data_IF_532842739468
#
_entry.id   IF_532842739468
#
_cell.length_a   1.000
_cell.length_b   1.000
_cell.length_c   1.000
_cell.angle_alpha   90.00
_cell.angle_beta   90.00
_cell.angle_gamma   90.00
#
_symmetry.space_group_name_H-M   'P 1'
#
loop_
_entity.id
_entity.type
_entity.pdbx_description
1 polymer ?
#
# COMPACT_ATOMS: atom_id res chain seq x y z
N UNK A 1 1.47 19.20 2.63
CA UNK A 1 2.31 18.70 1.70
C UNK A 1 2.22 19.07 0.39
N UNK A 2 3.74 20.23 -0.02
CA UNK A 2 3.82 20.25 -1.70
C UNK A 2 3.02 19.04 -2.71
N UNK A 3 2.54 20.06 -3.68
CA UNK A 3 1.94 18.72 -4.73
C UNK A 3 2.87 17.93 -5.79
N UNK A 4 4.23 18.48 -5.40
CA UNK A 4 5.26 17.75 -5.78
C UNK A 4 6.20 16.79 -5.31
N UNK A 5 5.56 16.60 -3.81
CA UNK A 5 5.86 15.53 -3.10
C UNK A 5 5.36 14.50 -3.64
N UNK A 6 6.06 13.22 -3.99
CA UNK A 6 5.92 11.51 -3.90
C UNK A 6 5.15 11.38 -2.47
N UNK A 7 4.08 10.78 -2.79
CA UNK A 7 3.19 10.36 -1.78
C UNK A 7 3.47 8.86 -1.02
N UNK A 8 3.06 8.67 0.43
CA UNK A 8 4.32 7.95 1.08
C UNK A 8 3.88 6.07 0.34
N UNK A 9 2.93 6.06 0.05
CA UNK A 9 2.43 4.81 -0.51
C UNK A 9 3.22 4.21 -1.92
N UNK A 10 4.15 5.68 -1.90
CA UNK A 10 4.74 4.87 -3.68
C UNK A 10 6.32 4.92 -3.42
N UNK A 11 6.84 5.49 -1.94
CA UNK A 11 8.08 5.19 -2.11
C UNK A 11 8.67 3.64 -1.16
N UNK A 12 9.64 3.90 -1.28
CA UNK A 12 10.46 2.37 -0.91
C UNK A 12 10.32 2.96 -0.08
N UNK A 13 10.07 1.65 1.25
CA UNK A 13 10.50 1.64 2.28
C UNK A 13 11.66 0.71 3.00
N UNK A 14 12.23 1.51 3.49
CA UNK A 14 13.97 0.76 4.09
C UNK A 14 12.99 0.26 5.97
N UNK A 15 13.11 -0.69 5.56
CA UNK A 15 13.06 -0.79 7.72
C UNK A 15 14.83 -1.02 8.04
N UNK A 16 14.78 -0.80 9.45
CA UNK A 16 16.27 -1.21 10.33
C UNK A 16 15.44 -2.08 11.62
N UNK A 17 16.49 -3.29 11.21
CA UNK A 17 16.26 -4.03 12.55
C UNK A 17 17.53 -4.39 13.18
N UNK A 18 17.78 -4.56 13.98
CA UNK A 18 19.02 -4.95 14.97
C UNK A 18 18.42 -4.36 16.53
N UNK A 19 19.59 -5.16 17.71
CA UNK A 19 19.50 -5.05 18.72
C UNK A 19 19.28 -3.21 18.95
N UNK A 20 19.11 -2.88 20.06
CA UNK A 20 19.76 -2.04 21.25
C UNK A 20 21.28 -1.32 20.15
N UNK A 21 21.02 0.42 20.76
CA UNK A 21 22.74 0.45 20.53
C UNK A 21 23.30 0.02 18.87
N UNK A 22 22.71 -0.99 18.51
CA UNK A 22 23.41 -1.29 17.33
C UNK A 22 24.25 -0.18 16.37
N UNK A 23 23.37 1.27 16.13
CA UNK A 23 23.58 2.35 15.49
C UNK A 23 22.17 2.17 14.75
N UNK A 24 21.36 2.25 14.45
CA UNK A 24 20.22 2.16 13.37
C UNK A 24 19.94 3.84 13.04
N UNK A 25 19.59 4.47 14.13
CA UNK A 25 19.34 5.89 14.22
C UNK A 25 20.54 6.50 13.32
N UNK A 26 21.72 6.44 14.05
CA UNK A 26 23.14 6.68 13.25
C UNK A 26 22.97 6.70 12.48
N UNK A 27 22.84 5.27 11.77
CA UNK A 27 23.11 4.98 10.07
C UNK A 27 22.14 5.86 9.79
N UNK A 28 20.98 6.30 9.64
CA UNK A 28 19.63 6.96 8.98
C UNK A 28 20.34 8.48 9.36
N UNK A 29 21.05 9.05 10.31
CA UNK A 29 21.48 10.47 9.75
C UNK A 29 22.67 10.37 8.86
N UNK A 30 23.34 9.67 9.03
CA UNK A 30 24.76 9.37 8.38
C UNK A 30 24.36 9.11 6.65
N UNK A 31 23.19 8.81 6.31
CA UNK A 31 22.71 8.44 5.00
C UNK A 31 22.27 9.99 4.77
N UNK A 32 21.61 10.33 5.74
CA UNK A 32 20.78 12.00 4.81
C UNK A 32 21.75 12.59 5.45
N UNK A 33 23.07 12.63 5.71
CA UNK A 33 23.60 14.58 6.51
C UNK A 33 22.79 14.85 7.30
N UNK A 34 21.49 14.21 7.46
CA UNK A 34 20.88 15.34 8.73
C UNK A 34 20.92 14.62 10.01
N UNK A 35 20.85 15.72 10.76
CA UNK A 35 20.43 14.97 12.80
C UNK A 35 18.53 14.74 12.28
N UNK A 36 17.98 13.89 11.63
CA UNK A 36 16.43 13.50 11.51
C UNK A 36 16.32 12.43 12.54
N UNK A 37 17.37 11.50 13.22
CA UNK A 37 16.80 10.36 14.23
C UNK A 37 17.38 10.78 15.75
N UNK A 38 16.78 10.87 16.38
CA UNK A 38 17.04 11.03 17.93
C UNK A 38 17.51 9.78 18.53
N UNK A 39 19.45 10.04 18.44
CA UNK A 39 19.61 9.51 18.98
C UNK A 39 19.39 9.37 20.76
N UNK A 40 18.88 8.47 20.88
CA UNK A 40 19.05 8.47 23.00
C UNK A 40 19.44 7.15 23.36
N UNK A 41 20.25 7.48 24.75
CA UNK A 41 20.93 6.62 25.12
C UNK A 41 20.32 6.73 26.79
N UNK A 42 19.03 6.76 26.46
CA UNK A 42 18.30 6.36 27.89
C UNK A 42 17.56 5.47 27.30
N UNK A 43 17.40 4.62 28.27
CA UNK A 43 16.36 3.25 28.11
C UNK A 43 14.85 3.76 28.47
N UNK A 44 14.53 3.64 27.39
CA UNK A 44 12.81 2.88 27.43
C UNK A 44 12.53 3.81 26.65
N UNK A 45 12.89 5.09 25.62
CA UNK A 45 11.80 6.06 25.45
C UNK A 45 10.91 5.89 23.67
N UNK A 46 11.26 4.90 22.73
CA UNK A 46 9.86 4.40 22.40
C UNK A 46 9.96 2.88 22.05
N UNK A 47 8.44 2.38 22.16
CA UNK A 47 8.12 1.21 21.19
C UNK A 47 7.64 1.17 20.16
N UNK A 48 7.44 2.32 19.59
CA UNK A 48 6.97 2.54 18.47
C UNK A 48 7.73 2.76 17.47
N UNK A 49 7.91 2.23 15.81
CA UNK A 49 8.72 2.35 14.54
C UNK A 49 8.53 3.98 14.44
N UNK A 50 9.61 4.61 13.89
CA UNK A 50 9.31 5.93 13.35
C UNK A 50 9.49 6.11 12.03
N UNK A 51 8.68 6.65 11.09
CA UNK A 51 8.73 6.58 9.90
C UNK A 51 9.40 7.95 9.47
N UNK A 52 10.26 8.18 8.50
CA UNK A 52 10.68 9.38 8.02
C UNK A 52 11.14 9.34 6.64
N UNK A 53 10.11 10.16 5.43
CA UNK A 53 10.14 10.35 4.30
C UNK A 53 11.41 11.37 3.93
N UNK A 54 11.93 10.58 3.61
CA UNK A 54 12.98 11.79 2.30
C UNK A 54 13.94 11.12 1.34
N UNK A 55 14.63 11.89 0.44
CA UNK A 55 15.75 11.98 -0.40
C UNK A 55 16.52 10.61 -0.39
N UNK A 56 16.79 9.55 -1.08
CA UNK A 56 17.90 9.07 -1.03
C UNK A 56 18.83 8.48 -2.12
N UNK A 57 19.47 9.14 -2.84
CA UNK A 57 20.44 8.90 -3.72
C UNK A 57 21.43 7.50 -3.86
N UNK A 58 21.14 7.07 -4.72
CA UNK A 58 20.74 7.36 -6.14
C UNK A 58 18.82 6.45 -6.20
N UNK A 59 18.67 5.55 -5.07
CA UNK A 59 16.90 5.51 -5.22
C UNK A 59 16.00 6.52 -5.25
N UNK A 60 16.26 7.48 -4.96
CA UNK A 60 14.99 8.75 -5.12
C UNK A 60 14.11 8.83 -3.41
N UNK A 61 12.73 8.96 -4.05
CA UNK A 61 12.07 9.09 -2.58
C UNK A 61 11.79 7.59 -2.09
N UNK A 62 12.11 7.88 -0.57
CA UNK A 62 12.23 6.57 0.67
C UNK A 62 11.53 6.62 1.63
N UNK A 63 11.30 5.66 2.22
CA UNK A 63 10.67 6.01 4.03
C UNK A 63 11.68 5.46 4.72
N UNK A 64 12.22 5.64 5.15
CA UNK A 64 12.92 5.10 6.30
C UNK A 64 12.22 4.56 7.81
N UNK A 65 12.35 3.31 7.91
CA UNK A 65 11.57 3.20 9.34
C UNK A 65 12.18 2.47 10.47
N UNK A 66 13.09 3.24 10.89
CA UNK A 66 13.54 2.92 12.35
C UNK A 66 12.58 2.30 13.11
N UNK A 67 13.31 1.24 13.61
CA UNK A 67 12.48 -0.07 14.72
C UNK A 67 12.85 -0.09 15.89
N UNK A 68 12.48 0.21 16.85
CA UNK A 68 13.07 -0.04 18.41
C UNK A 68 13.67 -1.14 18.49
N UNK A 69 14.88 -1.34 19.57
CA UNK A 69 15.64 -2.18 19.81
C UNK A 69 14.65 -3.51 20.06
N UNK A 70 14.97 -4.83 19.98
CA UNK A 70 14.60 -6.10 19.97
C UNK A 70 15.15 -6.65 20.77
N UNK A 71 16.03 -6.77 21.38
CA UNK A 71 16.68 -7.06 22.69
C UNK A 71 16.25 -7.31 24.16
N UNK A 72 15.13 -6.65 24.32
CA UNK A 72 14.71 -6.92 25.43
C UNK A 72 14.05 -8.22 25.93
N UNK A 73 14.02 -8.89 26.99
CA UNK A 73 13.36 -10.15 27.47
C UNK A 73 11.86 -9.59 28.10
N UNK A 74 11.04 -10.95 27.66
CA UNK A 74 9.86 -10.52 29.18
C UNK A 74 8.75 -10.14 28.07
N UNK A 75 7.88 -9.50 29.02
CA UNK A 75 6.28 -8.67 28.17
C UNK A 75 6.85 -7.96 27.00
N UNK A 76 7.93 -6.80 27.47
CA UNK A 76 8.44 -6.13 26.21
C UNK A 76 9.04 -6.30 25.45
N UNK A 77 9.80 -7.34 25.47
CA UNK A 77 10.35 -8.09 24.16
C UNK A 77 8.80 -9.14 23.20
N UNK A 78 8.52 -9.35 23.68
CA UNK A 78 6.94 -9.93 23.04
C UNK A 78 6.09 -8.76 21.94
N UNK A 79 6.07 -7.53 22.68
CA UNK A 79 5.49 -6.14 22.09
C UNK A 79 5.97 -5.89 21.12
N UNK A 80 7.92 -5.83 21.17
CA UNK A 80 8.59 -5.37 20.25
C UNK A 80 8.43 -6.47 18.87
N UNK A 81 8.89 -7.59 18.85
CA UNK A 81 8.68 -8.82 18.14
C UNK A 81 7.69 -8.90 17.12
N UNK A 82 6.40 -8.46 18.07
CA UNK A 82 5.00 -7.86 16.91
C UNK A 82 5.06 -6.72 16.32
N UNK A 83 6.20 -5.82 17.23
CA UNK A 83 5.66 -4.74 16.21
C UNK A 83 6.81 -4.70 14.56
N UNK A 84 7.73 -5.96 15.43
CA UNK A 84 8.97 -6.38 14.31
C UNK A 84 8.10 -6.58 13.16
N UNK A 85 7.06 -7.49 13.41
CA UNK A 85 6.64 -8.18 12.41
C UNK A 85 5.34 -7.00 11.32
N UNK A 86 5.23 -6.24 12.10
CA UNK A 86 4.01 -5.51 11.49
C UNK A 86 4.93 -4.46 10.75
N UNK A 87 6.05 -4.33 10.98
CA UNK A 87 6.93 -3.25 9.98
C UNK A 87 7.38 -4.58 8.81
N UNK A 88 7.93 -5.55 9.10
CA UNK A 88 8.30 -5.94 8.42
C UNK A 88 7.01 -6.50 6.91
N UNK A 89 5.67 -6.13 7.57
CA UNK A 89 4.69 -6.52 6.61
C UNK A 89 4.43 -5.22 5.47
N UNK A 90 5.48 -4.62 6.02
CA UNK A 90 5.34 -3.01 5.18
C UNK A 90 7.05 -2.72 4.27
N UNK A 91 8.06 -3.22 4.64
CA UNK A 91 9.17 -3.23 3.99
C UNK A 91 9.37 -3.64 3.04
N UNK A 92 9.90 -2.69 1.78
CA UNK A 92 10.16 -3.28 0.72
C UNK A 92 12.06 -3.65 0.74
N UNK A 93 12.53 -3.17 1.46
CA UNK A 93 14.18 -3.40 1.98
C UNK A 93 14.24 -3.56 3.32
N UNK A 94 14.94 -4.71 3.62
CA UNK A 94 15.36 -4.43 5.25
C UNK A 94 16.86 -4.64 5.55
N UNK A 95 17.34 -3.99 6.71
CA UNK A 95 18.82 -3.37 6.83
C UNK A 95 18.46 -4.32 8.32
N UNK A 96 19.22 -4.78 8.19
CA UNK A 96 19.36 -5.89 9.42
C UNK A 96 21.06 -5.31 10.00
N UNK A 97 20.89 -4.51 11.24
CA UNK A 97 21.79 -3.77 11.64
C UNK A 97 23.02 -4.01 13.26
N UNK A 98 23.84 -4.40 12.77
CA UNK A 98 24.76 -4.97 13.56
C UNK A 98 26.31 -4.38 14.26
N UNK A 99 26.43 -4.72 15.57
CA UNK A 99 27.76 -4.00 15.74
C UNK A 99 29.09 -5.18 15.87
N UNK A 100 29.47 -4.47 14.38
CA UNK A 100 30.95 -4.77 14.10
C UNK A 100 31.70 -5.47 15.24
N UNK A 101 32.14 -5.28 16.61
CA UNK A 101 32.37 -5.40 17.52
C UNK A 101 31.45 -6.70 18.54
N UNK A 102 30.42 -6.87 18.03
CA UNK A 102 29.98 -7.83 18.16
C UNK A 102 29.71 -9.54 17.63
N UNK A 103 29.92 -8.64 16.31
CA UNK A 103 29.37 -9.95 15.39
C UNK A 103 27.77 -10.10 15.29
N UNK A 104 27.59 -11.43 14.34
CA UNK A 104 26.18 -11.77 14.26
C UNK A 104 25.69 -12.52 15.89
N UNK A 105 24.80 -12.70 16.06
CA UNK A 105 24.13 -12.94 17.14
C UNK A 105 22.81 -14.10 16.67
N UNK A 106 22.49 -15.16 17.77
CA UNK A 106 21.32 -15.71 17.65
C UNK A 106 19.78 -14.81 17.31
N UNK A 107 19.62 -13.69 17.70
CA UNK A 107 18.82 -12.59 17.40
C UNK A 107 18.98 -12.51 15.77
N UNK A 108 19.82 -11.67 15.48
CA UNK A 108 19.79 -11.12 13.96
C UNK A 108 19.74 -12.48 13.05
N UNK A 109 20.07 -13.71 13.30
CA UNK A 109 20.17 -15.04 12.61
C UNK A 109 18.54 -15.49 12.26
N UNK A 110 17.79 -15.19 13.43
CA UNK A 110 16.46 -15.23 13.61
C UNK A 110 15.73 -13.93 13.32
N UNK A 111 16.17 -12.87 13.33
CA UNK A 111 15.42 -11.94 12.07
C UNK A 111 15.71 -12.31 10.81
N UNK A 112 16.75 -12.38 10.25
CA UNK A 112 17.08 -12.72 8.97
C UNK A 112 15.83 -14.11 8.15
N UNK A 113 15.70 -14.89 9.20
CA UNK A 113 15.19 -16.26 8.64
C UNK A 113 13.29 -15.83 8.61
N UNK A 114 13.13 -14.91 9.40
CA UNK A 114 11.93 -13.95 9.27
C UNK A 114 11.74 -13.37 8.11
N UNK A 115 12.97 -12.57 7.97
CA UNK A 115 12.98 -11.40 6.34
C UNK A 115 12.67 -12.78 5.00
N UNK A 116 13.77 -13.82 5.46
CA UNK A 116 13.53 -14.54 4.30
C UNK A 116 12.66 -15.15 3.62
N UNK A 117 11.88 -15.95 5.12
CA UNK A 117 10.73 -16.50 5.09
C UNK A 117 9.22 -15.38 3.97
N UNK A 118 9.89 -14.26 4.13
CA UNK A 118 8.70 -13.41 3.84
C UNK A 118 9.52 -12.83 2.51
N UNK A 119 10.31 -13.08 1.62
CA UNK A 119 11.56 -13.18 1.00
C UNK A 119 11.79 -11.83 0.89
N UNK A 120 11.80 -10.53 1.48
CA UNK A 120 11.97 -9.56 1.39
C UNK A 120 13.88 -9.46 1.15
N UNK A 121 13.95 -8.42 0.45
CA UNK A 121 14.99 -8.48 -0.09
C UNK A 121 16.05 -7.35 0.87
N UNK A 122 17.28 -7.86 1.26
CA UNK A 122 17.75 -7.57 2.50
C UNK A 122 19.53 -6.97 2.41
N UNK A 123 19.83 -6.37 3.78
CA UNK A 123 21.51 -6.35 3.78
C UNK A 123 21.83 -6.39 5.26
N UNK A 124 23.14 -6.82 5.23
CA UNK A 124 23.61 -7.27 6.84
C UNK A 124 24.65 -5.77 6.99
N UNK A 125 24.43 -5.02 7.62
CA UNK A 125 25.29 -4.26 7.88
C UNK A 125 25.76 -3.92 9.52
N UNK A 126 26.94 -4.34 9.35
CA UNK A 126 28.09 -4.62 10.12
C UNK A 126 28.48 -2.63 10.41
N UNK A 127 27.91 -1.80 11.46
CA UNK A 127 28.86 -0.80 11.93
C UNK A 127 29.55 -0.72 12.94
N UNK A 128 29.97 0.90 13.16
CA UNK A 128 31.00 0.68 14.45
C UNK A 128 32.07 0.04 13.83
N UNK A 129 32.68 0.20 12.82
CA UNK A 129 34.16 -0.33 11.95
C UNK A 129 35.28 0.66 12.44
N UNK A 130 34.47 1.48 12.91
CA UNK A 130 35.89 2.86 14.01
C UNK A 130 36.41 2.19 14.87
N UNK A 131 35.42 1.02 15.68
CA UNK A 131 35.43 0.74 17.31
C UNK A 131 36.32 -1.30 17.03
N UNK A 132 36.61 -1.54 15.58
CA UNK A 132 36.48 -2.75 15.86
C UNK A 132 38.18 -2.73 14.74
N UNK A 133 38.95 -4.07 15.20
CA UNK A 133 40.07 -4.03 15.05
C UNK A 133 39.17 -5.36 13.54
N UNK A 134 38.33 -5.83 13.48
CA UNK A 134 38.33 -6.53 12.23
C UNK A 134 38.84 -6.22 10.71
N UNK A 135 39.33 -6.97 10.17
CA UNK A 135 39.10 -7.14 9.00
C UNK A 135 37.90 -7.17 8.32
N UNK A 136 37.66 -6.26 7.03
CA UNK A 136 36.44 -6.49 6.42
C UNK A 136 36.85 -8.48 5.94
N UNK A 137 35.57 -8.64 6.38
CA UNK A 137 35.54 -10.18 5.84
C UNK A 137 34.15 -10.21 4.86
N UNK A 138 34.93 -10.59 3.43
CA UNK A 138 33.64 -10.82 2.15
C UNK A 138 32.71 -12.15 2.99
N UNK A 139 31.38 -11.58 3.52
CA UNK A 139 30.24 -12.31 3.33
C UNK A 139 29.27 -11.11 2.43
N UNK A 140 28.23 -12.66 2.05
CA UNK A 140 27.53 -11.98 1.02
C UNK A 140 26.50 -11.16 1.73
N UNK A 141 25.90 -10.52 0.82
CA UNK A 141 24.66 -9.23 1.17
C UNK A 141 25.17 -8.91 2.18
N UNK A 142 26.62 -8.02 2.82
CA UNK A 142 27.05 -7.51 4.26
C UNK A 142 27.79 -5.96 3.18
N UNK A 143 27.30 -5.16 4.76
CA UNK A 143 27.99 -4.12 4.26
C UNK A 143 29.02 -3.69 5.76
N UNK A 144 30.33 -3.28 6.07
CA UNK A 144 30.82 -2.86 6.61
C UNK A 144 30.87 -1.24 6.97
N UNK A 145 30.70 -0.68 8.15
CA UNK A 145 30.31 0.92 8.12
C UNK A 145 30.75 1.39 9.23
N UNK A 146 31.13 2.87 9.17
CA UNK A 146 30.92 3.61 10.42
C UNK A 146 30.19 4.70 10.22
N UNK A 147 29.45 4.62 10.83
CA UNK A 147 28.73 5.82 10.86
C UNK A 147 29.16 7.11 11.60
N UNK A 148 29.58 6.69 12.64
CA UNK A 148 30.43 7.98 13.56
C UNK A 148 31.36 9.00 12.46
N UNK A 149 32.08 7.75 11.59
CA UNK A 149 33.05 8.48 10.62
C UNK A 149 32.88 8.90 9.13
N UNK A 150 31.42 8.23 9.25
CA UNK A 150 30.84 8.53 7.63
C UNK A 150 31.49 7.07 6.88
N UNK A 151 32.13 6.24 7.16
CA UNK A 151 33.19 5.47 6.62
C UNK A 151 31.86 4.55 5.97
N UNK A 152 31.98 3.94 4.86
CA UNK A 152 31.42 2.74 3.81
C UNK A 152 29.50 3.26 3.73
N UNK A 153 29.07 4.73 4.33
CA UNK A 153 28.14 5.07 3.83
C UNK A 153 27.41 4.90 2.59
N UNK A 154 28.26 5.36 1.69
CA UNK A 154 27.88 5.49 0.32
C UNK A 154 28.31 4.07 -0.53
N UNK A 155 28.78 3.39 -0.21
CA UNK A 155 28.97 2.01 -0.58
C UNK A 155 27.54 1.30 0.09
N UNK A 156 26.99 1.58 1.43
CA UNK A 156 25.91 1.01 1.59
C UNK A 156 24.64 1.62 0.86
N UNK A 157 24.81 2.67 0.36
CA UNK A 157 23.49 3.09 -0.27
C UNK A 157 23.59 2.74 -1.62
N UNK A 158 24.81 2.59 -2.33
CA UNK A 158 24.55 1.44 -3.69
C UNK A 158 24.17 0.28 -3.48
N UNK A 159 24.79 -0.65 -2.34
CA UNK A 159 24.35 -2.12 -2.42
C UNK A 159 22.65 -1.91 -2.11
N UNK A 160 22.29 -0.77 -1.42
CA UNK A 160 20.62 -0.91 -1.24
C UNK A 160 19.94 -0.43 -2.35
N UNK A 161 21.01 0.38 -3.48
CA UNK A 161 20.31 0.72 -4.64
C UNK A 161 19.72 -0.79 -5.95
N UNK A 162 20.73 -1.55 -5.13
CA UNK A 162 20.70 -2.74 -6.35
C UNK A 162 19.55 -3.74 -5.70
N UNK A 163 18.84 -3.67 -4.36
CA UNK A 163 18.22 -4.70 -3.95
C UNK A 163 16.35 -4.06 -4.41
N UNK A 164 16.49 -2.73 -4.96
CA UNK A 164 15.15 -2.21 -5.47
C UNK A 164 14.48 -3.10 -6.27
N UNK A 165 13.28 -4.07 -5.79
CA UNK A 165 12.97 -4.52 -6.87
C UNK A 165 12.20 -4.01 -8.38
N UNK A 166 12.97 -4.71 -9.09
CA UNK A 166 12.64 -3.87 -10.74
C UNK A 166 11.19 -4.25 -11.26
N UNK A 167 10.84 -5.33 -10.76
CA UNK A 167 9.34 -5.89 -11.48
C UNK A 167 8.07 -4.70 -10.99
N UNK A 168 8.26 -3.87 -10.25
CA UNK A 168 7.38 -2.40 -10.54
C UNK A 168 7.32 -1.40 -11.52
N UNK A 169 8.13 -1.21 -11.65
CA UNK A 169 8.41 -0.37 -13.26
C UNK A 169 7.61 -0.63 -14.19
N UNK A 170 7.02 -2.52 -14.28
CA UNK A 170 6.31 -3.10 -15.28
C UNK A 170 4.77 -2.59 -15.14
N UNK A 171 4.43 -2.50 -13.90
CA UNK A 171 3.01 -2.53 -13.47
C UNK A 171 2.59 -1.10 -13.50
N UNK A 172 1.45 -0.91 -14.47
CA UNK A 172 0.73 0.16 -14.73
C UNK A 172 -0.44 0.41 -13.94
N UNK A 173 -1.09 1.46 -13.72
CA UNK A 173 -2.72 1.97 -12.68
C UNK A 173 -3.63 1.29 -14.60
N UNK A 174 -3.36 2.01 -15.06
CA UNK A 174 -4.21 2.13 -16.25
C UNK A 174 -3.46 2.35 -17.77
N UNK A 175 -2.24 2.59 -17.39
CA UNK A 175 -1.35 2.88 -18.84
C UNK A 175 -1.09 1.49 -20.13
N UNK A 176 -1.45 0.50 -19.60
CA UNK A 176 -1.52 -1.20 -20.17
C UNK A 176 -2.58 -1.00 -20.95
N UNK A 177 -3.85 -0.22 -20.75
CA UNK A 177 -5.06 -0.57 -21.09
C UNK A 177 -5.13 0.24 -21.82
N UNK A 178 -4.60 1.24 -22.24
CA UNK A 178 -4.55 2.36 -23.44
C UNK A 178 -3.55 2.24 -24.61
N UNK A 179 -3.83 2.86 -25.62
CA UNK A 179 -2.90 3.12 -26.59
C UNK A 179 -2.07 4.59 -26.57
N UNK A 180 -0.97 5.12 -27.38
CA UNK A 180 -0.78 6.43 -27.54
C UNK A 180 -1.97 7.00 -28.69
N UNK A 181 -2.17 8.12 -27.98
CA UNK A 181 -3.68 9.26 -28.46
C UNK A 181 -4.55 8.69 -28.32
N UNK A 182 -4.84 7.70 -27.68
CA UNK A 182 -6.56 7.47 -26.99
C UNK A 182 -7.05 8.65 -26.02
N UNK A 183 -8.30 8.39 -26.03
CA UNK A 183 -8.64 9.27 -25.25
C UNK A 183 -9.56 9.21 -23.83
N UNK A 184 -9.34 9.23 -22.62
CA UNK A 184 -9.93 8.74 -21.73
C UNK A 184 -10.49 9.55 -20.54
N UNK A 185 -11.84 9.45 -20.34
CA UNK A 185 -12.69 10.78 -19.46
C UNK A 185 -12.53 10.05 -18.01
N UNK A 186 -12.25 10.77 -17.20
CA UNK A 186 -11.84 10.59 -15.73
C UNK A 186 -12.99 11.28 -15.33
N UNK A 187 -14.05 11.10 -14.76
CA UNK A 187 -15.02 11.33 -14.05
C UNK A 187 -15.07 11.63 -12.27
N UNK A 188 -14.76 12.86 -12.11
CA UNK A 188 -14.51 13.27 -10.94
C UNK A 188 -15.50 13.45 -9.69
N UNK A 189 -16.25 13.24 -9.12
CA UNK A 189 -17.53 13.91 -8.07
C UNK A 189 -16.62 14.92 -7.55
N UNK A 190 -16.95 16.16 -7.11
CA UNK A 190 -17.02 17.39 -6.45
C UNK A 190 -17.73 17.35 -4.97
N UNK A 191 -17.82 16.52 -4.10
CA UNK A 191 -18.31 16.23 -3.22
C UNK A 191 -17.53 16.99 -1.92
N UNK A 192 -18.34 17.03 -0.47
CA UNK A 192 -18.02 17.96 0.07
C UNK A 192 -16.32 17.06 1.16
N UNK A 193 -16.62 15.45 0.83
CA UNK A 193 -15.06 15.18 1.06
C UNK A 193 -13.90 15.42 0.71
N UNK A 194 -13.94 15.57 -0.68
CA UNK A 194 -12.71 15.92 -1.44
C UNK A 194 -12.22 16.96 -1.17
N UNK A 195 -10.79 16.81 -1.17
CA UNK A 195 -10.08 18.00 -0.63
C UNK A 195 -9.97 19.43 -1.21
N UNK A 196 -10.56 20.75 -0.94
CA UNK A 196 -10.08 21.69 -1.30
C UNK A 196 -9.31 22.22 -2.11
N UNK A 197 -9.24 22.54 -3.46
CA UNK A 197 -8.67 22.60 -4.26
C UNK A 197 -7.38 21.47 -4.92
N UNK A 198 -8.01 20.47 -4.75
CA UNK A 198 -6.70 19.15 -5.28
C UNK A 198 -7.79 18.38 -5.41
N UNK A 199 -7.16 17.26 -6.42
CA UNK A 199 -7.44 16.06 -6.64
C UNK A 199 -7.03 14.91 -5.82
N UNK A 200 -7.78 13.93 -5.48
CA UNK A 200 -7.03 12.62 -5.09
C UNK A 200 -6.10 11.75 -5.05
N UNK A 201 -5.51 11.17 -4.06
CA UNK A 201 -4.16 10.80 -4.89
C UNK A 201 -4.86 9.52 -6.23
N UNK A 202 -5.17 8.91 -6.02
CA UNK A 202 -5.57 7.79 -7.15
C UNK A 202 -5.90 8.64 -8.37
N UNK A 203 -6.59 9.74 -8.41
CA UNK A 203 -6.99 10.38 -9.50
C UNK A 203 -5.55 10.87 -9.89
N UNK A 204 -5.12 11.73 -9.31
CA UNK A 204 -3.61 11.89 -9.63
C UNK A 204 -2.67 11.52 -10.49
N UNK A 205 -2.53 10.30 -9.49
CA UNK A 205 -1.39 8.94 -10.06
C UNK A 205 -1.81 8.52 -11.36
N UNK A 206 -3.51 8.36 -11.51
CA UNK A 206 -3.96 7.75 -13.24
C UNK A 206 -3.64 8.92 -13.59
N UNK A 207 -4.33 10.21 -13.73
CA UNK A 207 -4.11 11.43 -14.76
C UNK A 207 -2.84 10.87 -15.74
N UNK A 208 -1.03 10.86 -14.05
CA UNK A 208 0.22 10.76 -14.37
C UNK A 208 0.66 9.62 -15.60
N UNK A 209 0.24 8.51 -15.03
CA UNK A 209 0.04 7.02 -16.13
C UNK A 209 -0.57 7.25 -17.22
N UNK A 210 -1.43 8.01 -17.76
CA UNK A 210 -2.35 7.95 -18.60
C UNK A 210 -1.38 9.25 -19.38
N UNK A 211 -0.39 10.00 -19.30
CA UNK A 211 0.56 11.27 -19.71
C UNK A 211 1.45 10.25 -19.95
N UNK A 212 2.24 9.43 -19.49
CA UNK A 212 3.20 8.46 -19.67
C UNK A 212 2.47 7.45 -20.50
N UNK A 213 2.17 6.75 -20.63
CA UNK A 213 1.57 5.85 -21.92
C UNK A 213 0.99 6.79 -23.08
N UNK A 214 0.89 8.37 -23.44
CA UNK A 214 0.95 9.08 -24.29
C UNK A 214 -0.31 8.91 -24.92
N UNK A 215 -1.50 8.59 -23.78
CA UNK A 215 -2.79 8.92 -24.13
C UNK A 215 -3.75 10.33 -23.33
N UNK A 216 -4.10 10.91 -24.10
CA UNK A 216 -4.90 11.78 -23.20
C UNK A 216 -6.31 11.66 -22.52
N UNK A 217 -5.95 12.84 -21.02
CA UNK A 217 -7.15 12.37 -20.60
C UNK A 217 -7.81 13.71 -20.47
N UNK A 218 -9.48 13.89 -20.26
CA UNK A 218 -10.20 14.77 -19.91
C UNK A 218 -10.68 14.68 -18.89
N UNK A 219 -10.77 15.06 -17.64
CA UNK A 219 -11.58 15.77 -16.39
C UNK A 219 -12.60 16.21 -15.89
N UNK A 220 -13.60 15.47 -15.97
CA UNK A 220 -15.40 16.27 -15.84
C UNK A 220 -16.01 15.64 -14.43
N UNK A 221 -16.92 16.69 -14.05
CA UNK A 221 -18.06 15.99 -12.87
C UNK A 221 -18.51 15.22 -14.09
N UNK A 222 -19.40 14.21 -12.90
CA UNK A 222 -20.50 13.29 -13.00
C UNK A 222 -21.72 14.38 -14.33
N UNK A 223 -21.98 15.95 -13.57
CA UNK A 223 -23.02 16.27 -14.17
C UNK A 223 -22.35 16.87 -15.84
N UNK A 224 -21.28 17.17 -16.05
CA UNK A 224 -20.80 17.51 -17.84
C UNK A 224 -20.34 16.27 -18.51
N UNK A 225 -20.79 15.04 -18.05
CA UNK A 225 -20.12 13.88 -18.85
C UNK A 225 -21.08 13.74 -20.10
N UNK A 226 -22.39 13.79 -19.85
CA UNK A 226 -22.87 13.38 -21.12
C UNK A 226 -22.70 14.27 -22.12
N UNK A 227 -22.54 15.85 -22.10
CA UNK A 227 -22.18 16.91 -23.08
C UNK A 227 -20.89 16.77 -23.02
N UNK A 228 -20.17 16.37 -22.89
CA UNK A 228 -18.56 15.77 -22.89
C UNK A 228 -18.27 14.88 -24.09
N UNK A 229 -19.41 13.61 -23.91
CA UNK A 229 -19.49 12.59 -24.97
C UNK A 229 -19.49 12.81 -25.99
N UNK A 230 -21.38 13.79 -25.95
CA UNK A 230 -21.27 14.23 -26.93
C UNK A 230 -20.38 14.56 -28.03
N UNK A 231 -19.52 16.12 -27.47
CA UNK A 231 -18.58 17.07 -27.71
C UNK A 231 -17.46 16.55 -28.12
N UNK A 232 -16.85 15.62 -27.90
CA UNK A 232 -15.47 14.81 -27.88
C UNK A 232 -15.33 14.97 -29.57
N UNK A 233 -16.16 14.79 -30.05
CA UNK A 233 -15.83 14.35 -31.12
C UNK A 233 -14.92 13.06 -31.84
N UNK A 234 -14.50 12.23 -30.75
CA UNK A 234 -13.98 10.76 -31.12
C UNK A 234 -14.39 10.08 -29.53
N UNK A 235 -14.50 8.95 -29.94
CA UNK A 235 -15.03 7.65 -28.96
C UNK A 235 -13.77 7.82 -28.16
N UNK A 236 -14.26 7.62 -26.64
CA UNK A 236 -13.22 7.38 -25.52
C UNK A 236 -12.74 5.81 -25.69
N UNK A 237 -11.55 5.73 -25.28
CA UNK A 237 -11.27 4.34 -25.25
C UNK A 237 -11.37 3.67 -23.93
N UNK A 238 -11.39 4.52 -22.99
CA UNK A 238 -12.12 4.34 -21.37
C UNK A 238 -12.41 4.87 -20.57
N UNK A 239 -13.51 4.84 -19.84
CA UNK A 239 -14.27 5.72 -18.96
C UNK A 239 -13.77 5.39 -17.51
N UNK A 240 -13.61 6.34 -16.90
CA UNK A 240 -13.07 5.80 -15.05
C UNK A 240 -13.76 6.61 -13.91
N UNK A 241 -14.67 6.29 -13.74
CA UNK A 241 -15.17 7.11 -12.16
C UNK A 241 -14.54 6.78 -10.94
N UNK A 242 -14.72 7.46 -9.79
CA UNK A 242 -15.30 7.30 -8.81
C UNK A 242 -16.36 6.48 -8.55
N UNK A 243 -15.88 5.10 -7.39
CA UNK A 243 -16.94 3.93 -7.47
C UNK A 243 -18.10 5.04 -6.58
N UNK A 244 -18.51 5.69 -6.40
CA UNK A 244 -19.44 6.40 -5.71
C UNK A 244 -20.37 6.95 -7.08
N UNK A 245 -19.66 7.29 -7.60
CA UNK A 245 -20.79 7.72 -8.96
C UNK A 245 -21.37 7.05 -10.17
N UNK A 246 -20.99 5.68 -9.81
CA UNK A 246 -21.49 3.97 -10.92
C UNK A 246 -22.67 4.45 -10.90
N UNK A 247 -23.79 4.56 -10.20
CA UNK A 247 -24.95 4.51 -10.15
C UNK A 247 -25.43 5.72 -11.31
N UNK A 248 -25.12 6.90 -11.67
CA UNK A 248 -24.86 7.66 -12.44
C UNK A 248 -24.56 7.49 -13.48
N UNK A 249 -23.02 7.43 -13.72
CA UNK A 249 -22.01 7.08 -14.45
C UNK A 249 -22.37 6.06 -15.73
N UNK A 250 -22.53 5.16 -14.73
CA UNK A 250 -23.15 3.74 -16.01
C UNK A 250 -24.51 3.88 -16.72
N UNK A 251 -24.98 5.06 -16.40
CA UNK A 251 -26.30 4.89 -17.48
C UNK A 251 -26.11 5.92 -18.45
N UNK A 252 -25.26 6.95 -18.17
CA UNK A 252 -24.90 7.78 -19.43
C UNK A 252 -23.77 7.74 -20.22
N UNK A 253 -22.47 6.58 -19.98
CA UNK A 253 -21.62 6.07 -20.28
C UNK A 253 -22.43 4.76 -21.85
N UNK A 254 -22.26 5.33 -22.71
CA UNK A 254 -22.93 3.61 -23.93
C UNK A 254 -22.19 2.48 -23.84
N UNK A 255 -22.68 1.47 -23.88
CA UNK A 255 -22.42 0.30 -23.04
C UNK A 255 -20.87 -0.45 -24.05
N UNK A 256 -21.03 -0.11 -25.47
CA UNK A 256 -19.35 0.16 -26.25
C UNK A 256 -18.96 1.10 -25.51
N UNK A 257 -18.54 1.76 -24.54
CA UNK A 257 -17.47 2.28 -24.51
C UNK A 257 -17.18 1.22 -22.67
N UNK A 258 -15.52 0.70 -22.39
CA UNK A 258 -15.09 0.22 -21.26
C UNK A 258 -15.34 1.52 -19.93
N UNK A 259 -15.91 1.05 -18.89
CA UNK A 259 -16.06 1.69 -17.85
C UNK A 259 -15.57 1.08 -17.03
N UNK A 260 -14.77 1.97 -15.94
CA UNK A 260 -14.21 1.36 -14.63
C UNK A 260 -14.13 2.31 -13.82
N UNK A 261 -13.59 2.18 -12.43
CA UNK A 261 -13.27 3.05 -11.08
C UNK A 261 -11.72 2.65 -10.82
N UNK A 262 -11.42 4.38 -10.43
CA UNK A 262 -10.12 4.21 -9.54
C UNK A 262 -10.14 3.43 -8.25
N UNK A 263 -10.85 2.91 -7.87
CA UNK A 263 -10.78 2.09 -6.81
C UNK A 263 -10.52 0.37 -7.13
N UNK A 264 -11.13 0.07 -8.80
CA UNK A 264 -10.93 -1.32 -9.29
C UNK A 264 -9.67 -1.03 -9.57
N UNK A 265 -8.73 -0.07 -10.84
CA UNK A 265 -7.75 0.33 -11.30
C UNK A 265 -6.40 0.05 -9.56
N UNK A 266 -7.25 0.75 -8.50
CA UNK A 266 -5.79 0.15 -7.41
C UNK A 266 -5.67 -0.84 -6.89
N UNK A 267 -6.87 -1.88 -6.87
CA UNK A 267 -7.40 -2.73 -6.57
C UNK A 267 -6.00 -4.04 -6.91
N UNK A 268 -6.09 -3.84 -8.39
CA UNK A 268 -5.06 -4.41 -9.47
C UNK A 268 -3.35 -3.88 -9.75
N UNK A 269 -3.77 -2.43 -9.44
CA UNK A 269 -1.94 -1.82 -8.85
C UNK A 269 -1.53 -2.30 -7.69
N UNK A 270 -2.10 -2.31 -6.59
CA UNK A 270 -1.92 -2.48 -5.31
C UNK A 270 -2.22 -3.94 -4.59
N UNK A 271 -3.17 -4.19 -4.51
CA UNK A 271 -3.63 -5.31 -4.27
C UNK A 271 -3.87 -6.59 -5.15
N UNK A 272 -4.48 -7.46 -5.11
CA UNK A 272 -4.75 -8.64 -5.76
C UNK A 272 -6.45 -8.43 -6.67
N UNK A 273 -6.34 -8.04 -7.69
CA UNK A 273 -8.18 -8.10 -8.41
C UNK A 273 -8.12 -9.14 -8.53
N UNK A 274 -7.84 -10.34 -8.64
CA UNK A 274 -8.62 -11.58 -8.73
C UNK A 274 -8.94 -12.45 -7.64
N UNK A 275 -8.22 -12.30 -6.48
CA UNK A 275 -8.89 -12.63 -5.16
C UNK A 275 -9.42 -11.88 -4.99
N UNK A 276 -9.82 -10.35 -4.99
CA UNK A 276 -10.72 -9.34 -4.29
C UNK A 276 -12.59 -9.85 -5.54
N UNK A 277 -12.30 -10.21 -6.70
CA UNK A 277 -13.29 -10.59 -7.51
C UNK A 277 -14.09 -12.29 -6.72
N UNK A 278 -12.99 -12.66 -6.64
CA UNK A 278 -13.74 -14.09 -6.03
C UNK A 278 -14.55 -13.85 -4.76
N UNK A 279 -13.71 -12.97 -3.50
CA UNK A 279 -14.42 -12.73 -2.71
C UNK A 279 -16.31 -12.20 -2.80
N UNK A 280 -16.71 -11.65 -3.98
CA UNK A 280 -18.12 -10.99 -4.26
C UNK A 280 -18.99 -12.36 -3.92
N UNK A 281 -18.25 -13.41 -4.46
CA UNK A 281 -19.34 -14.70 -4.20
C UNK A 281 -19.78 -14.50 -2.34
N UNK A 282 -19.26 -14.39 -1.74
CA UNK A 282 -19.28 -14.47 -0.25
C UNK A 282 -20.79 -13.48 0.10
N UNK A 283 -20.69 -12.02 -0.92
CA UNK A 283 -21.72 -11.30 -0.59
C UNK A 283 -23.40 -11.67 -1.07
N UNK A 284 -23.32 -12.77 -1.67
CA UNK A 284 -25.00 -14.14 -2.18
C UNK A 284 -24.79 -15.01 -0.71
N UNK A 285 -23.83 -15.26 -0.05
CA UNK A 285 -24.32 -16.10 1.13
C UNK A 285 -24.04 -15.67 2.58
N UNK A 286 -23.97 -14.66 2.79
CA UNK A 286 -23.52 -13.45 4.15
C UNK A 286 -24.99 -13.89 5.01
N UNK A 287 -25.03 -14.64 6.74
CA UNK A 287 -25.97 -14.93 6.62
C UNK A 287 -26.62 -13.85 8.01
N UNK A 288 -27.59 -13.51 8.79
CA UNK A 288 -28.03 -12.85 9.37
C UNK A 288 -27.13 -12.63 10.38
N UNK A 289 -26.52 -11.19 11.05
CA UNK A 289 -25.79 -10.91 11.68
C UNK A 289 -24.35 -11.65 11.47
N UNK A 290 -24.04 -11.70 10.16
CA UNK A 290 -22.75 -11.99 9.82
C UNK A 290 -21.61 -10.83 10.33
N UNK A 291 -20.26 -11.32 11.08
CA UNK A 291 -19.43 -10.30 11.42
C UNK A 291 -18.78 -9.59 10.46
N UNK A 292 -18.63 -8.43 9.80
CA UNK A 292 -18.13 -7.69 8.82
C UNK A 292 -16.95 -6.84 9.21
N UNK A 293 -15.81 -7.11 8.76
CA UNK A 293 -14.56 -6.06 8.80
C UNK A 293 -14.69 -5.07 7.62
N UNK A 294 -15.23 -4.01 7.90
CA UNK A 294 -14.62 -2.70 7.00
C UNK A 294 -13.31 -2.12 7.42
N UNK A 295 -12.58 -2.27 5.91
CA UNK A 295 -10.79 -2.13 6.29
C UNK A 295 -10.44 -0.88 5.61
N UNK A 296 -9.87 0.40 6.17
CA UNK A 296 -9.00 1.43 5.64
C UNK A 296 -7.90 1.85 5.93
N UNK A 297 -7.40 1.96 4.23
CA UNK A 297 -6.16 2.51 4.62
C UNK A 297 -5.38 3.96 5.20
N UNK A 298 -5.72 4.45 5.53
CA UNK A 298 -5.94 5.97 6.02
C UNK A 298 -6.85 6.22 7.03
N UNK A 299 -6.00 7.39 7.45
CA UNK A 299 -7.26 7.39 8.90
C UNK A 299 -8.17 9.43 8.29
N UNK A 300 -8.42 9.40 7.36
CA UNK A 300 -8.86 10.93 7.17
C UNK A 300 -10.10 11.12 8.07
N UNK A 301 -10.75 12.21 8.43
CA UNK A 301 -11.68 12.82 9.01
C UNK A 301 -13.04 12.51 8.80
N UNK A 302 -13.75 11.17 9.29
CA UNK A 302 -14.52 10.52 8.93
C UNK A 302 -16.10 12.24 9.28
N UNK A 303 -16.53 12.27 7.97
CA UNK A 303 -17.87 12.94 8.05
C UNK A 303 -19.44 12.32 8.32
N UNK A 304 -20.45 12.54 7.81
CA UNK A 304 -21.76 12.48 8.16
C UNK A 304 -21.86 11.28 6.88
N UNK A 305 -21.14 11.18 5.99
CA UNK A 305 -21.63 10.41 4.49
C UNK A 305 -20.41 9.53 3.95
N UNK A 306 -19.53 9.31 5.20
CA UNK A 306 -18.19 8.51 5.08
C UNK A 306 -18.94 7.19 4.33
N UNK A 307 -18.17 6.63 3.49
CA UNK A 307 -17.94 5.57 2.79
C UNK A 307 -18.22 4.45 3.64
N UNK A 308 -16.96 3.76 3.92
CA UNK A 308 -16.89 2.73 5.16
C UNK A 308 -17.84 2.69 6.10
N UNK A 309 -18.14 3.97 7.26
CA UNK A 309 -18.86 3.95 7.80
C UNK A 309 -20.34 4.18 7.86
N UNK A 310 -20.92 4.56 6.48
CA UNK A 310 -22.33 4.89 6.84
C UNK A 310 -22.54 4.30 4.88
N UNK A 311 -22.22 4.49 4.08
CA UNK A 311 -22.35 4.12 2.74
C UNK A 311 -22.70 2.37 2.57
N UNK A 312 -21.27 1.89 2.75
CA UNK A 312 -20.94 0.54 3.01
C UNK A 312 -22.41 -0.13 3.64
N UNK A 313 -22.22 -0.13 5.02
CA UNK A 313 -23.63 -0.54 5.54
C UNK A 313 -24.66 -0.60 5.01
N UNK A 314 -24.79 0.46 4.91
CA UNK A 314 -26.59 0.65 4.26
C UNK A 314 -26.43 0.08 2.98
N UNK A 315 -25.52 -0.10 1.74
CA UNK A 315 -25.68 -0.71 0.67
C UNK A 315 -25.85 -2.42 0.78
N UNK A 316 -24.75 -2.83 1.39
CA UNK A 316 -24.88 -4.00 2.03
C UNK A 316 -26.28 -4.39 2.73
N UNK A 317 -27.04 -3.81 3.21
CA UNK A 317 -28.36 -3.75 3.84
C UNK A 317 -29.28 -4.42 2.64
N UNK A 318 -28.97 -3.08 2.03
CA UNK A 318 -29.79 -2.65 0.87
C UNK A 318 -30.18 -3.93 -0.02
N UNK A 319 -28.89 -4.38 -0.53
CA UNK A 319 -28.45 -5.95 -1.61
C UNK A 319 -28.72 -7.27 -0.56
N UNK A 320 -28.80 -7.36 0.34
CA UNK A 320 -28.47 -8.61 1.19
C UNK A 320 -30.22 -8.81 1.83
N UNK A 321 -30.55 -7.32 2.18
CA UNK A 321 -32.06 -7.96 2.99
C UNK A 321 -31.62 -7.42 4.45
N UNK A 322 -30.35 -8.13 4.84
CA UNK A 322 -29.98 -7.95 5.95
C UNK A 322 -29.05 -7.30 7.01
N UNK A 323 -29.50 -7.62 7.95
CA UNK A 323 -28.59 -6.96 9.40
C UNK A 323 -27.06 -7.56 9.63
N UNK A 324 -25.58 -6.55 9.74
CA UNK A 324 -24.38 -7.36 10.18
C UNK A 324 -23.93 -6.93 11.20
N UNK A 325 -23.26 -7.59 11.58
CA UNK A 325 -22.32 -6.77 12.69
C UNK A 325 -20.84 -6.15 12.32
N UNK A 326 -20.86 -5.03 11.87
CA UNK A 326 -19.78 -4.00 11.52
C UNK A 326 -18.75 -3.51 12.24
N UNK A 327 -17.91 -4.09 11.63
CA UNK A 327 -16.23 -3.53 12.48
C UNK A 327 -15.58 -2.73 11.41
N UNK A 328 -14.86 -1.79 12.14
CA UNK A 328 -14.05 -1.34 11.05
C UNK A 328 -12.69 -0.69 11.81
N UNK A 329 -11.60 -0.53 11.01
CA UNK A 329 -10.04 -0.56 10.86
C UNK A 329 -9.87 0.43 10.16
N UNK A 330 -8.99 1.44 10.67
CA UNK A 330 -8.31 2.21 9.68
C UNK A 330 -6.98 2.55 9.77
N UNK A 331 -6.10 2.93 9.17
CA UNK A 331 -4.76 3.46 8.92
C UNK A 331 -4.01 1.88 9.28
N UNK A 332 -3.03 2.40 10.07
CA UNK A 332 -2.04 0.91 10.27
C UNK A 332 -2.73 -0.01 11.06
N UNK A 333 -3.57 0.16 11.79
CA UNK A 333 -4.42 -0.98 12.75
C UNK A 333 -5.32 -1.99 11.66
N UNK A 334 -5.05 -3.23 11.24
CA UNK A 334 -5.06 -4.01 10.69
C UNK A 334 -5.20 -5.02 11.73
N UNK A 335 -6.46 -6.02 11.87
CA UNK A 335 -6.95 -7.06 13.31
C UNK A 335 -5.93 -8.05 12.46
N UNK A 336 -5.86 -8.71 13.58
CA UNK A 336 -5.17 -10.07 14.09
C UNK A 336 -6.06 -11.41 14.08
N UNK A 337 -7.31 -11.20 14.68
CA UNK A 337 -8.25 -11.97 14.73
C UNK A 337 -8.80 -12.22 13.30
N UNK A 338 -8.65 -12.37 12.22
CA UNK A 338 -9.23 -12.39 10.93
C UNK A 338 -10.28 -13.41 10.41
N UNK A 339 -9.43 -14.64 11.28
CA UNK A 339 -10.26 -15.98 11.13
C UNK A 339 -12.13 -15.56 11.97
N UNK A 340 -12.57 -14.39 12.63
CA UNK A 340 -13.62 -14.46 13.59
C UNK A 340 -14.47 -13.28 12.65
N UNK A 341 -14.26 -13.00 11.71
CA UNK A 341 -15.33 -12.43 10.18
C UNK A 341 -15.85 -13.34 8.92
N UNK A 342 -16.71 -13.11 8.47
CA UNK A 342 -17.27 -13.81 7.72
C UNK A 342 -16.78 -13.25 6.27
N UNK A 343 -16.43 -11.82 6.37
CA UNK A 343 -16.09 -10.85 5.19
C UNK A 343 -15.26 -9.49 5.34
N UNK A 344 -14.46 -9.22 4.79
CA UNK A 344 -13.57 -8.12 4.51
C UNK A 344 -13.45 -7.35 3.57
N UNK A 345 -14.23 -6.17 3.98
CA UNK A 345 -14.54 -5.07 2.58
C UNK A 345 -13.33 -4.10 2.88
N UNK A 346 -11.95 -4.40 1.42
CA UNK A 346 -11.11 -3.05 1.85
C UNK A 346 -11.35 -2.53 1.34
N UNK A 347 -10.66 -0.71 1.68
CA UNK A 347 -10.32 0.33 0.79
C UNK A 347 -9.67 0.14 -0.58
N UNK A 348 -9.29 0.97 -1.61
CA UNK A 348 -8.58 0.78 -2.70
C UNK A 348 -6.81 1.43 -2.10
N UNK A 349 -6.55 1.58 -0.70
CA UNK A 349 -5.31 1.53 0.02
C UNK A 349 -4.54 2.58 -0.66
N UNK A 350 -4.99 3.57 -0.73
CA UNK A 350 -4.53 4.74 -1.87
C UNK A 350 -2.96 5.22 -0.93
N UNK A 351 -2.95 5.47 0.64
CA UNK A 351 -1.57 5.65 1.16
C UNK A 351 -0.52 4.64 1.54
N UNK A 352 -1.65 3.30 1.23
CA UNK A 352 -0.23 2.29 1.50
C UNK A 352 0.37 2.14 0.33
N UNK A 353 1.68 1.47 0.96
CA UNK A 353 2.17 1.10 0.13
C UNK A 353 1.93 -0.42 -0.70
N UNK A 354 2.14 -0.95 -1.83
CA UNK A 354 1.97 -1.97 -2.41
C UNK A 354 2.18 -3.49 -1.74
N UNK A 355 3.70 -3.80 -0.65
CA UNK A 355 3.82 -4.62 -0.11
C UNK A 355 2.57 -4.61 1.17
N UNK A 356 2.42 -3.56 1.87
CA UNK A 356 1.41 -4.14 2.55
C UNK A 356 0.01 -3.79 2.70
N UNK A 357 -0.49 -3.54 1.16
CA UNK A 357 -1.91 -4.17 0.55
C UNK A 357 -1.54 -5.65 0.30
N UNK A 358 -1.15 -5.93 -0.20
CA UNK A 358 -0.72 -7.03 -0.62
C UNK A 358 -0.56 -8.75 0.52
N UNK A 359 0.53 -7.78 1.95
CA UNK A 359 0.61 -8.68 3.12
C UNK A 359 -1.05 -8.62 3.79
N UNK A 360 -1.56 -7.29 3.58
CA UNK A 360 -3.19 -7.48 4.47
C UNK A 360 -4.07 -8.87 3.21
N UNK A 361 -3.91 -8.52 2.37
CA UNK A 361 -4.96 -9.67 1.47
C UNK A 361 -4.82 -11.33 1.74
N UNK A 362 -3.42 -11.33 1.68
CA UNK A 362 -2.40 -12.37 2.05
C UNK A 362 -3.25 -13.22 3.35
N UNK A 363 -3.08 -12.43 4.41
CA UNK A 363 -3.64 -12.53 5.51
C UNK A 363 -4.88 -13.49 5.56
N UNK A 364 -6.04 -12.17 5.27
CA UNK A 364 -7.06 -12.27 5.16
C UNK A 364 -7.43 -14.11 4.09
N UNK A 365 -6.79 -14.07 3.09
CA UNK A 365 -6.63 -15.09 2.35
C UNK A 365 -6.23 -16.63 3.33
N UNK A 366 -4.97 -16.02 4.30
CA UNK A 366 -4.83 -17.20 5.03
C UNK A 366 -5.27 -17.71 5.69
N UNK A 367 -6.18 -17.10 6.41
CA UNK A 367 -7.16 -17.70 7.39
C UNK A 367 -8.48 -18.16 6.74
N UNK A 368 -8.11 -18.16 5.50
CA UNK A 368 -9.65 -18.43 4.39
C UNK A 368 -10.84 -17.50 4.85
N UNK A 369 -11.09 -16.35 5.00
CA UNK A 369 -11.67 -15.11 5.38
C UNK A 369 -11.82 -14.55 3.52
N UNK A 370 -13.42 -14.37 2.83
CA UNK A 370 -13.31 -13.47 1.81
C UNK A 370 -12.93 -12.20 1.98
N UNK A 371 -12.43 -11.77 0.75
CA UNK A 371 -11.74 -10.04 0.98
C UNK A 371 -12.61 -9.21 -0.95
N UNK A 372 -13.04 -7.88 -0.40
CA UNK A 372 -13.73 -7.45 -1.76
C UNK A 372 -13.33 -6.46 -1.56
N UNK A 373 -12.63 -5.50 -2.51
CA UNK A 373 -12.32 -3.99 -2.75
C UNK A 373 -13.48 -3.22 -2.52
N UNK A 374 -13.51 -2.23 -2.23
CA UNK A 374 -14.71 -1.05 -2.49
C UNK A 374 -15.04 -0.78 -3.28
N UNK A 375 -14.31 -0.69 -4.50
CA UNK A 375 -15.02 -0.61 -6.01
C UNK A 375 -15.61 -1.66 -6.27
N UNK A 376 -14.91 -2.87 -6.49
CA UNK A 376 -16.20 -4.12 -6.62
C UNK A 376 -17.19 -4.49 -5.65
N UNK A 377 -17.37 -4.22 -4.46
CA UNK A 377 -18.49 -4.11 -3.81
C UNK A 377 -19.59 -3.43 -4.06
N UNK A 378 -18.88 -2.22 -4.59
CA UNK A 378 -19.56 -1.12 -5.07
C UNK A 378 -20.54 -1.43 -6.71
N UNK A 379 -20.02 -1.76 -7.06
CA UNK A 379 -19.81 -2.19 -8.97
C UNK A 379 -21.00 -3.73 -8.28
N UNK A 380 -20.97 -4.56 -7.43
CA UNK A 380 -21.69 -5.53 -7.47
C UNK A 380 -23.02 -5.31 -6.66
N UNK A 381 -23.20 -4.31 -6.07
CA UNK A 381 -24.10 -3.98 -5.65
C UNK A 381 -25.45 -3.10 -5.93
N UNK A 382 -24.53 -2.83 -7.36
CA UNK A 382 -25.37 -2.11 -8.17
C UNK A 382 -25.30 -2.63 -9.49
N UNK A 383 -25.24 -3.90 -9.70
CA UNK A 383 -25.65 -4.62 -10.46
C UNK A 383 -24.53 -4.42 -12.34
N UNK A 384 -23.45 -3.79 -11.71
CA UNK A 384 -22.43 -3.19 -12.80
C UNK A 384 -21.06 -3.73 -13.02
N UNK A 385 -20.83 -5.03 -12.20
CA UNK A 385 -19.65 -5.47 -12.00
C UNK A 385 -19.14 -6.05 -12.93
N UNK A 386 -20.03 -6.71 -13.95
CA UNK A 386 -19.27 -7.40 -15.06
C UNK A 386 -18.80 -6.23 -15.93
N UNK A 387 -19.63 -5.22 -16.61
CA UNK A 387 -18.76 -3.89 -16.93
C UNK A 387 -18.24 -3.31 -16.75
N UNK A 388 -18.27 -3.32 -15.53
CA UNK A 388 -16.24 -2.58 -14.72
C UNK A 388 -15.35 -3.16 -15.15
N UNK A 389 -15.47 -5.14 -15.28
CA UNK A 389 -14.26 -5.65 -15.06
C UNK A 389 -14.05 -6.00 -16.54
N UNK A 390 -14.70 -5.62 -17.43
CA UNK A 390 -14.59 -5.54 -18.81
C UNK A 390 -13.16 -5.51 -19.62
N UNK A 391 -12.19 -4.62 -18.92
CA UNK A 391 -10.96 -4.15 -19.10
C UNK A 391 -9.94 -5.07 -18.98
N UNK A 392 -10.10 -5.57 -17.83
CA UNK A 392 -9.43 -6.79 -17.07
C UNK A 392 -9.67 -8.28 -17.80
N UNK A 393 -8.68 -9.22 -18.51
CA UNK A 393 -9.23 -10.23 -19.08
C UNK A 393 -9.45 -11.39 -18.02
N UNK A 394 -8.55 -11.58 -17.13
CA UNK A 394 -8.64 -12.49 -16.10
C UNK A 394 -9.39 -12.42 -15.02
N UNK A 395 -9.60 -10.97 -14.59
CA UNK A 395 -10.63 -10.73 -13.71
C UNK A 395 -12.22 -11.16 -13.68
N UNK A 396 -12.24 -10.53 -15.37
CA UNK A 396 -13.78 -10.81 -16.09
C UNK A 396 -13.65 -12.35 -16.29
N UNK A 397 -12.90 -13.20 -16.66
CA UNK A 397 -13.11 -14.49 -16.97
C UNK A 397 -13.60 -15.75 -14.91
N UNK A 398 -13.02 -15.00 -14.07
CA UNK A 398 -13.19 -15.79 -12.66
C UNK A 398 -14.15 -14.83 -12.44
N UNK A 399 -14.79 -14.00 -12.49
CA UNK A 399 -16.31 -13.63 -12.25
C UNK A 399 -17.50 -14.53 -12.86
N UNK A 400 -17.30 -15.28 -14.25
CA UNK A 400 -17.93 -15.99 -15.36
C UNK A 400 -17.90 -17.12 -14.82
N UNK A 401 -16.92 -17.64 -14.28
CA UNK A 401 -16.98 -18.91 -13.17
C UNK A 401 -16.76 -18.60 -11.87
N UNK A 402 -17.32 -18.07 -11.08
CA UNK A 402 -17.94 -18.18 -9.82
C UNK A 402 -19.48 -17.73 -10.00
#
# INVERSE_FOLDING_TARGET
MSLNATPRGDRIHIALFGKRNAGKSSIINAMTNQELAIVSDVKGTTTDPVYKAMELLPLGPVVMIDTPGLDDEGELGEKRVKKAKEVLGKADIALVIMDATAGMTEFEEDMIRLIEDRKIPYLKVYNKMDLSNAQEWKEDKSCFVSAKDKKGIWELKEEIGKLVPTDDDTLKIVGDLVCPNDFVILVVPIDSAAPKGRLILPQQQTIRDLLEAGAASIVVRETELEKTLEEIGKKPALVITDSQAFGKVSKIVPEDIKLTSFSILFARYKGDLEEEVRGVKALEHLEEGAKILIAEGCTHHRQCDDIGTVKIPRWLKQYTGKDFDIHTSSGNSFPEDLDTYDLVIHCGGCTLNRREMKNRIARVKDEGVPIVNYGIFIAATQGILKRTLEPFEEASRILNEI
#
